data_IF_966654949509
#
_entry.id   IF_966654949509
#
_cell.length_a   1.000
_cell.length_b   1.000
_cell.length_c   1.000
_cell.angle_alpha   90.00
_cell.angle_beta   90.00
_cell.angle_gamma   90.00
#
_symmetry.space_group_name_H-M   'P 1'
#
loop_
_entity.id
_entity.type
_entity.pdbx_description
1 polymer ?
#
# COMPACT_ATOMS: atom_id res chain seq x y z
N UNK A 1 -4.87 4.67 -26.27
CA UNK A 1 -4.21 3.76 -25.36
C UNK A 1 -3.43 3.95 -24.47
N UNK A 2 -3.18 4.71 -23.13
CA UNK A 2 -2.18 4.99 -22.65
C UNK A 2 -1.13 3.90 -22.20
N UNK A 3 -0.32 4.27 -22.73
CA UNK A 3 1.19 3.23 -22.32
C UNK A 3 0.97 2.78 -20.43
N UNK A 4 1.29 1.90 -20.52
CA UNK A 4 2.02 1.40 -19.06
C UNK A 4 3.23 2.03 -18.96
N UNK A 5 3.67 2.56 -17.83
CA UNK A 5 4.86 3.40 -17.28
C UNK A 5 5.70 2.22 -16.41
N UNK A 6 6.91 2.26 -16.83
CA UNK A 6 8.05 1.58 -16.15
C UNK A 6 8.17 1.69 -14.52
N UNK A 7 8.93 1.12 -13.96
CA UNK A 7 8.90 0.76 -12.56
C UNK A 7 10.02 2.05 -12.71
N UNK A 8 11.18 2.57 -12.97
CA UNK A 8 11.51 3.55 -13.02
C UNK A 8 10.96 4.70 -12.85
N UNK A 9 10.37 5.12 -14.00
CA UNK A 9 9.18 5.94 -14.51
C UNK A 9 8.29 6.24 -13.05
N UNK A 10 7.60 5.57 -12.52
CA UNK A 10 7.06 5.43 -11.30
C UNK A 10 7.84 5.79 -10.27
N UNK A 11 8.87 5.54 -9.76
CA UNK A 11 9.91 5.53 -8.88
C UNK A 11 10.36 7.08 -8.73
N UNK A 12 10.36 7.60 -9.87
CA UNK A 12 11.09 9.00 -9.94
C UNK A 12 9.56 9.98 -10.01
N UNK A 13 8.36 9.59 -10.37
CA UNK A 13 7.20 10.29 -10.16
C UNK A 13 6.98 10.68 -9.00
N UNK A 14 6.99 9.57 -7.93
CA UNK A 14 6.44 9.41 -6.46
C UNK A 14 7.86 10.48 -5.86
N UNK A 15 9.13 9.68 -6.21
CA UNK A 15 10.25 11.03 -5.73
C UNK A 15 9.92 12.55 -6.01
N UNK A 16 9.26 12.90 -6.64
CA UNK A 16 8.95 13.92 -7.42
C UNK A 16 7.85 14.54 -6.85
N UNK A 17 7.29 13.47 -6.33
CA UNK A 17 5.94 13.95 -5.88
C UNK A 17 4.64 14.39 -6.92
N UNK A 18 4.87 13.66 -7.82
CA UNK A 18 3.93 13.76 -8.85
C UNK A 18 2.44 12.36 -8.76
N UNK A 19 1.82 12.94 -7.27
CA UNK A 19 0.97 11.67 -7.02
C UNK A 19 0.01 11.21 -8.02
N UNK A 20 -0.41 12.24 -8.62
CA UNK A 20 -1.63 12.26 -9.28
C UNK A 20 -1.42 11.32 -10.54
N UNK A 21 -0.39 11.35 -11.47
CA UNK A 21 0.15 10.26 -12.33
C UNK A 21 0.38 9.26 -11.93
N UNK A 22 0.79 9.17 -10.84
CA UNK A 22 1.50 7.75 -9.88
C UNK A 22 -0.60 6.96 -9.93
N UNK A 23 -1.12 7.55 -9.05
CA UNK A 23 -2.31 7.02 -8.74
C UNK A 23 -3.36 6.55 -10.37
N UNK A 24 -3.31 7.36 -11.40
CA UNK A 24 -3.79 7.28 -12.82
C UNK A 24 -3.10 6.00 -12.77
N UNK A 25 -1.81 5.80 -12.92
CA UNK A 25 -0.74 4.80 -13.56
C UNK A 25 -0.86 3.54 -12.81
N UNK A 26 -1.08 3.03 -10.92
CA UNK A 26 -1.13 1.91 -10.25
C UNK A 26 -2.20 0.96 -11.02
N UNK A 27 -3.55 1.65 -11.54
CA UNK A 27 -4.35 0.08 -11.91
C UNK A 27 -3.85 -0.15 -12.92
N UNK A 28 -2.85 0.01 -13.94
CA UNK A 28 -2.39 -0.02 -14.79
C UNK A 28 -0.68 -1.12 -14.55
N UNK A 29 -0.05 -1.24 -13.60
CA UNK A 29 0.95 -1.86 -12.65
C UNK A 29 0.79 -2.32 -11.85
N UNK A 30 -0.71 -2.70 -11.31
CA UNK A 30 -0.66 -3.60 -9.77
C UNK A 30 -1.20 -4.86 -10.22
N UNK A 31 -1.61 -5.30 -11.35
CA UNK A 31 -1.77 -6.36 -11.89
C UNK A 31 -0.53 -7.34 -12.53
N UNK A 32 0.25 -6.65 -12.41
CA UNK A 32 1.82 -7.20 -13.01
C UNK A 32 2.91 -7.57 -11.74
N UNK A 33 3.20 -8.83 -12.30
CA UNK A 33 3.74 -9.43 -10.82
C UNK A 33 5.11 -8.71 -10.51
N UNK A 34 5.63 -8.22 -11.28
CA UNK A 34 6.81 -7.68 -11.89
C UNK A 34 7.18 -6.65 -10.44
N UNK A 35 6.18 -5.66 -10.72
CA UNK A 35 5.79 -4.34 -9.44
C UNK A 35 5.32 -4.87 -8.35
N UNK A 36 4.89 -5.89 -8.07
CA UNK A 36 3.90 -6.62 -6.87
C UNK A 36 5.18 -7.26 -6.10
N UNK A 37 6.28 -7.75 -7.16
CA UNK A 37 7.18 -8.15 -6.46
C UNK A 37 8.33 -7.29 -6.05
N UNK A 38 8.82 -5.99 -6.97
CA UNK A 38 9.90 -4.76 -6.17
C UNK A 38 9.02 -4.61 -5.13
N UNK A 39 8.06 -4.14 -5.01
CA UNK A 39 7.19 -3.44 -3.87
C UNK A 39 7.28 -4.39 -2.09
N UNK A 40 6.73 -5.49 -2.30
CA UNK A 40 7.52 -6.01 -0.98
C UNK A 40 8.99 -6.34 -1.11
N UNK A 41 9.94 -6.82 -1.91
CA UNK A 41 10.95 -7.50 -2.11
C UNK A 41 11.88 -6.15 -1.52
N UNK A 42 11.78 -4.93 -2.18
CA UNK A 42 12.88 -3.71 -2.31
C UNK A 42 12.13 -2.62 -2.13
N UNK A 43 10.60 -1.81 -2.60
CA UNK A 43 10.14 -0.98 -2.28
C UNK A 43 9.56 -0.40 -0.95
N UNK A 44 9.34 -1.54 -0.19
CA UNK A 44 8.96 -1.13 1.06
C UNK A 44 10.08 -0.81 2.24
N UNK A 45 11.09 -0.87 2.09
CA UNK A 45 12.30 -0.80 3.15
C UNK A 45 13.16 0.25 2.35
N UNK A 46 12.80 0.83 1.28
CA UNK A 46 13.70 1.89 0.47
C UNK A 46 13.62 3.01 1.50
N UNK A 47 15.26 3.71 1.48
CA UNK A 47 15.35 4.98 1.73
C UNK A 47 14.44 5.87 1.85
N UNK A 48 14.01 6.29 0.94
CA UNK A 48 13.00 7.21 0.23
C UNK A 48 11.85 6.92 0.80
N UNK A 49 11.70 7.61 1.30
CA UNK A 49 9.53 7.61 2.00
C UNK A 49 8.51 7.49 1.27
N UNK A 50 8.92 8.21 -0.11
CA UNK A 50 7.50 8.61 -0.98
C UNK A 50 8.13 7.13 -1.89
N UNK A 51 9.17 6.55 -1.91
CA UNK A 51 9.00 5.51 -2.41
C UNK A 51 8.27 3.96 -1.76
N UNK A 52 8.68 4.30 -0.46
CA UNK A 52 7.66 3.46 0.13
C UNK A 52 6.34 3.52 0.51
N UNK A 53 6.07 4.95 0.17
CA UNK A 53 4.55 5.12 0.11
C UNK A 53 3.73 4.51 -1.34
N UNK A 54 4.90 4.79 -2.65
CA UNK A 54 4.57 3.95 -4.03
C UNK A 54 4.80 2.62 -3.19
N UNK A 55 5.37 2.18 -2.99
CA UNK A 55 5.52 0.37 -2.87
C UNK A 55 4.10 -0.09 -1.83
N UNK A 56 3.62 0.60 -1.00
CA UNK A 56 2.35 0.48 -0.38
C UNK A 56 0.76 0.45 -1.09
N UNK A 57 1.07 1.81 -1.86
CA UNK A 57 0.29 1.94 -2.98
C UNK A 57 -0.11 0.74 -3.79
N UNK A 58 1.32 0.11 -4.27
CA UNK A 58 1.54 -0.86 -5.57
C UNK A 58 0.68 -2.28 -4.49
N UNK A 59 1.40 -2.51 -3.74
CA UNK A 59 0.36 -3.38 -3.33
C UNK A 59 -0.95 -3.81 -2.25
N UNK A 60 -1.09 -2.20 -2.23
CA UNK A 60 -2.78 -1.92 -2.01
C UNK A 60 -4.06 -2.27 -3.06
N UNK A 61 -3.08 -2.15 -4.02
CA UNK A 61 -3.72 -1.79 -5.24
C UNK A 61 -3.72 -3.42 -6.06
N UNK A 62 -2.57 -4.09 -5.61
CA UNK A 62 -2.47 -5.70 -5.92
C UNK A 62 -3.64 -6.07 -6.16
N UNK A 63 -3.54 -7.12 -7.23
CA UNK A 63 -5.07 -8.02 -7.32
C UNK A 63 -4.11 -9.80 -7.10
N UNK A 64 -4.38 -9.96 -5.56
CA UNK A 64 -3.69 -11.01 -5.22
C UNK A 64 -4.52 -12.30 -3.94
N UNK A 65 -4.45 -13.62 -4.34
CA UNK A 65 -4.68 -14.26 -3.85
C UNK A 65 -4.26 -14.59 -2.39
N UNK A 66 -5.11 -14.90 -1.67
CA UNK A 66 -4.88 -14.94 0.17
C UNK A 66 -3.20 -15.81 -0.12
N UNK A 67 -3.91 -16.88 -1.22
CA UNK A 67 -2.60 -17.82 -1.09
C UNK A 67 -1.07 -16.59 -1.31
N UNK A 68 -1.11 -15.68 -2.26
CA UNK A 68 -0.03 -15.33 -2.81
C UNK A 68 0.12 -13.92 -1.77
N UNK A 69 -0.74 -13.35 -0.81
CA UNK A 69 -0.60 -12.10 0.15
C UNK A 69 0.02 -12.64 1.45
N UNK A 70 -0.51 -13.86 1.79
CA UNK A 70 0.15 -14.92 3.20
C UNK A 70 1.39 -14.91 3.38
N UNK A 71 2.31 -14.87 2.70
CA UNK A 71 3.94 -14.91 2.72
C UNK A 71 4.48 -13.10 3.04
N UNK A 72 3.52 -12.50 2.25
CA UNK A 72 3.83 -10.88 2.29
C UNK A 72 3.76 -10.03 3.76
N UNK A 73 2.45 -10.82 4.06
CA UNK A 73 1.89 -10.27 5.23
C UNK A 73 2.43 -9.89 6.61
N UNK A 74 3.77 -10.71 6.92
CA UNK A 74 4.50 -10.44 7.92
C UNK A 74 5.53 -9.25 7.40
N UNK A 75 5.57 -9.38 6.50
CA UNK A 75 6.82 -8.35 6.05
C UNK A 75 6.16 -7.10 5.74
N UNK A 76 5.76 -6.93 5.32
CA UNK A 76 4.42 -5.54 5.58
C UNK A 76 4.09 -5.38 6.79
N UNK A 77 3.89 -6.00 7.38
CA UNK A 77 3.31 -5.81 9.30
C UNK A 77 4.63 -5.07 9.77
N UNK A 78 5.73 -5.88 9.38
CA UNK A 78 7.28 -5.68 10.31
C UNK A 78 7.68 -4.14 9.36
N UNK A 79 7.47 -3.96 7.97
CA UNK A 79 7.67 -2.29 7.55
C UNK A 79 7.01 -1.60 8.21
N UNK A 80 5.63 -1.90 8.21
CA UNK A 80 4.84 -0.80 9.27
C UNK A 80 5.12 -0.44 10.88
N UNK A 81 6.13 -1.14 11.93
CA UNK A 81 6.63 -1.08 12.85
C UNK A 81 7.63 -0.35 13.02
N UNK A 82 7.91 0.00 11.97
CA UNK A 82 9.74 0.75 11.67
C UNK A 82 9.28 1.72 11.04
N UNK A 83 8.19 2.01 9.92
CA UNK A 83 7.70 3.35 9.52
C UNK A 83 7.64 4.92 10.60
N UNK A 84 8.32 5.22 9.79
CA UNK A 84 7.98 6.66 10.63
C UNK A 84 7.08 8.15 9.93
N UNK A 85 7.13 7.98 8.46
CA UNK A 85 6.42 8.39 7.46
C UNK A 85 5.32 8.19 7.40
N UNK A 86 3.59 9.07 7.77
CA UNK A 86 2.30 8.92 7.87
C UNK A 86 1.36 8.15 7.06
N UNK A 87 2.09 8.68 5.21
CA UNK A 87 1.60 8.50 4.19
C UNK A 87 1.81 6.74 4.04
N UNK A 88 3.37 6.48 4.10
CA UNK A 88 3.79 5.31 3.83
C UNK A 88 3.20 3.89 5.14
N UNK A 89 2.80 4.54 5.83
CA UNK A 89 2.67 3.93 7.49
C UNK A 89 0.95 3.06 6.69
N UNK A 90 0.32 4.74 6.17
CA UNK A 90 -1.30 4.32 5.70
C UNK A 90 -1.20 3.32 4.61
N UNK A 91 -0.82 3.52 3.74
CA UNK A 91 -0.57 2.70 2.57
C UNK A 91 -0.24 1.45 3.07
N UNK A 92 0.73 0.48 3.39
CA UNK A 92 1.27 -0.38 3.70
C UNK A 92 0.10 -1.03 4.72
N UNK A 93 -0.85 -0.02 5.65
CA UNK A 93 -1.93 -0.90 6.56
C UNK A 93 -3.20 -0.96 5.15
N UNK A 94 -3.49 -0.39 4.87
CA UNK A 94 -4.46 -0.36 3.74
C UNK A 94 -3.84 -1.80 2.67
N UNK A 95 -2.89 -1.74 2.55
CA UNK A 95 -2.25 -3.04 1.61
C UNK A 95 -2.67 -4.41 2.49
N UNK A 96 -2.36 -4.41 4.15
CA UNK A 96 -3.21 -5.43 4.96
C UNK A 96 -4.52 -5.40 4.64
N UNK A 97 -5.03 -4.44 5.15
CA UNK A 97 -6.70 -4.29 4.83
C UNK A 97 -7.36 -5.00 3.75
N UNK A 98 -6.76 -4.02 2.35
CA UNK A 98 -7.04 -4.86 1.13
C UNK A 98 -6.90 -6.44 0.60
N UNK A 99 -6.12 -6.73 1.27
CA UNK A 99 -5.40 -8.37 1.13
C UNK A 99 -5.93 -9.52 2.41
N UNK A 100 -6.45 -9.03 3.58
CA UNK A 100 -7.08 -9.73 4.86
C UNK A 100 -5.88 -9.79 5.56
N UNK A 101 -6.07 -8.78 6.45
CA UNK A 101 -5.04 -8.58 7.52
C UNK A 101 -4.66 -10.02 8.83
N UNK A 102 -5.57 -10.83 8.33
CA UNK A 102 -5.53 -12.07 9.37
C UNK A 102 -5.12 -11.58 11.22
N UNK A 103 -4.30 -12.52 11.85
CA UNK A 103 -3.70 -11.98 12.97
C UNK A 103 -3.58 -10.90 13.03
N UNK A 104 -2.79 -9.70 12.37
CA UNK A 104 -2.56 -8.00 12.30
C UNK A 104 -3.59 -7.20 12.40
N UNK A 105 -5.38 -7.52 12.12
CA UNK A 105 -6.52 -6.71 11.84
C UNK A 105 -6.56 -6.14 12.91
N UNK A 106 -6.48 -6.32 14.30
CA UNK A 106 -6.27 -5.48 15.13
C UNK A 106 -5.57 -4.47 15.53
N UNK A 107 -4.22 -4.95 15.13
CA UNK A 107 -3.21 -3.93 14.90
C UNK A 107 -2.97 -3.17 13.52
N UNK A 108 -3.84 -3.08 12.98
CA UNK A 108 -3.65 -2.08 12.04
C UNK A 108 -4.67 -0.85 12.27
N UNK A 109 -5.86 -1.87 13.02
CA UNK A 109 -7.33 -0.81 13.00
C UNK A 109 -7.01 0.58 13.33
N UNK A 110 -5.61 0.69 14.75
CA UNK A 110 -5.75 2.17 14.82
C UNK A 110 -5.04 2.90 14.27
N UNK A 111 -3.93 2.44 12.98
CA UNK A 111 -3.43 2.78 12.03
C UNK A 111 -4.76 3.73 10.84
N UNK A 112 -5.71 2.43 10.55
CA UNK A 112 -6.42 2.69 9.86
C UNK A 112 -7.30 4.10 10.08
N UNK A 113 -8.04 3.95 12.05
CA UNK A 113 -8.68 4.90 12.97
C UNK A 113 -7.78 6.47 12.52
N UNK A 114 -6.63 6.44 12.63
CA UNK A 114 -5.79 7.58 12.71
C UNK A 114 -5.73 7.99 10.97
N UNK A 115 -5.46 7.25 9.91
CA UNK A 115 -5.60 7.62 8.60
C UNK A 115 -7.20 7.80 8.50
N UNK A 116 -8.18 7.55 9.08
CA UNK A 116 -8.98 7.99 8.91
C UNK A 116 -10.27 9.77 9.15
N UNK A 117 -9.11 9.96 9.52
CA UNK A 117 -9.04 12.15 10.09
C UNK A 117 -8.18 12.36 9.53
N UNK A 118 -7.19 11.82 8.53
CA UNK A 118 -6.45 12.52 7.19
C UNK A 118 -7.59 12.73 6.33
N UNK A 119 -7.22 14.09 5.45
CA UNK A 119 -8.05 15.05 4.45
C UNK A 119 -7.68 14.29 3.39
N UNK A 120 -6.41 13.30 3.00
CA UNK A 120 -6.14 13.32 1.77
C UNK A 120 -6.69 11.51 1.71
N UNK A 121 -6.53 10.74 3.18
CA UNK A 121 -6.73 9.56 2.60
C UNK A 121 -7.99 8.57 3.42
N UNK A 122 -8.92 9.73 4.58
CA UNK A 122 -10.09 9.45 5.01
C UNK A 122 -11.21 8.68 4.38
N UNK A 123 -11.14 8.86 3.06
CA UNK A 123 -12.25 8.00 2.98
C UNK A 123 -11.82 6.63 2.24
N UNK A 124 -10.42 6.42 1.95
CA UNK A 124 -10.08 5.23 1.53
C UNK A 124 -10.23 4.45 2.94
N UNK A 125 -9.65 5.01 4.31
CA UNK A 125 -9.43 4.47 5.89
C UNK A 125 -10.30 4.08 5.74
N UNK A 126 -11.29 4.73 6.00
CA UNK A 126 -12.74 4.24 6.20
C UNK A 126 -13.58 3.51 5.46
N UNK A 127 -13.00 3.06 4.27
CA UNK A 127 -13.81 1.82 3.15
C UNK A 127 -13.08 0.28 3.83
N UNK A 128 -12.10 0.59 4.61
CA UNK A 128 -10.90 -0.73 5.11
C UNK A 128 -11.46 -0.87 6.22
N UNK A 129 -11.79 0.19 7.00
CA UNK A 129 -12.63 0.27 8.33
C UNK A 129 -13.97 0.13 8.41
N UNK A 130 -14.96 -0.21 8.01
CA UNK A 130 -16.44 -0.48 6.95
C UNK A 130 -16.19 -2.05 7.05
N UNK A 131 -15.41 -2.36 6.68
CA UNK A 131 -14.96 -3.90 5.78
C UNK A 131 -14.32 -4.88 6.96
N UNK A 132 -13.39 -4.39 7.96
CA UNK A 132 -13.04 -4.98 9.07
C UNK A 132 -13.85 -4.81 10.19
N UNK A 133 -14.57 -4.45 9.95
CA UNK A 133 -15.47 -4.59 11.37
C UNK A 133 -16.66 -5.12 10.94
N UNK A 134 -17.11 -5.47 9.67
CA UNK A 134 -18.24 -6.23 9.25
C UNK A 134 -17.45 -7.85 9.13
N UNK A 135 -16.58 -8.25 9.63
CA UNK A 135 -16.02 -9.30 9.87
C UNK A 135 -15.81 -10.06 11.17
N UNK A 136 -16.36 -9.35 11.79
CA UNK A 136 -16.64 -9.35 13.61
C UNK A 136 -17.85 -9.73 13.44
#
# INVERSE_FOLDING_TARGET
MTRKPSLKELITAAKEEKWDYVDESLPKVAGDDQYVRWAYAHGIENEDKNVRDLAGSILEKATLSESAFSPIRPIVFEAIKKESHPYAKYRMAFALAAHGAGEYQEKIIPILDEASRDKDVSSIAGGYLKQLRKQK
#
